data_IF_758068929498
#
_entry.id   IF_758068929498
#
_cell.length_a   1.000
_cell.length_b   1.000
_cell.length_c   1.000
_cell.angle_alpha   90.00
_cell.angle_beta   90.00
_cell.angle_gamma   90.00
#
_symmetry.space_group_name_H-M   'P 1'
#
loop_
_entity.id
_entity.type
_entity.pdbx_description
1 polymer ?
#
# COMPACT_ATOMS: atom_id res chain seq x y z
N UNK A 1 -13.54 14.24 -4.17
CA UNK A 1 -13.20 14.72 -3.41
C UNK A 1 -12.10 13.82 -3.76
N UNK A 2 -11.15 13.70 -5.06
CA UNK A 2 -9.85 12.54 -5.38
C UNK A 2 -9.51 12.21 -4.33
N UNK A 3 -9.01 10.92 -4.30
CA UNK A 3 -8.00 10.42 -3.38
C UNK A 3 -6.61 11.31 -4.24
N UNK A 4 -5.72 11.50 -3.27
CA UNK A 4 -4.23 11.99 -4.33
C UNK A 4 -3.99 10.91 -4.83
N UNK A 5 -3.65 11.28 -5.96
CA UNK A 5 -3.07 10.09 -6.83
C UNK A 5 -1.53 9.57 -6.11
N UNK A 6 -0.95 10.63 -6.06
CA UNK A 6 0.14 10.57 -5.04
C UNK A 6 0.30 9.91 -3.72
N UNK A 7 -0.59 9.83 -3.03
CA UNK A 7 -0.61 8.98 -2.02
C UNK A 7 -0.80 7.44 -2.29
N UNK A 8 -1.64 7.00 -3.74
CA UNK A 8 -2.01 6.16 -4.10
C UNK A 8 -0.29 5.37 -4.33
N UNK A 9 0.37 5.99 -5.20
CA UNK A 9 1.57 5.36 -5.78
C UNK A 9 2.55 4.99 -3.94
N UNK A 10 2.38 6.06 -3.25
CA UNK A 10 3.33 6.08 -1.87
C UNK A 10 2.99 4.58 -1.39
N UNK A 11 1.48 4.64 -1.51
CA UNK A 11 0.79 3.15 -0.17
C UNK A 11 1.63 2.41 -1.18
N UNK A 12 1.46 2.25 -2.58
CA UNK A 12 1.97 0.73 -3.65
C UNK A 12 3.41 0.48 -3.62
N UNK A 13 4.27 1.65 -3.89
CA UNK A 13 5.62 1.67 -3.86
C UNK A 13 5.83 0.93 -2.07
N UNK A 14 5.31 1.32 -1.29
CA UNK A 14 5.95 0.81 0.17
C UNK A 14 5.53 -0.63 0.42
N UNK A 15 4.18 -1.14 -0.15
CA UNK A 15 3.52 -2.20 0.26
C UNK A 15 4.60 -3.27 -1.06
N UNK A 16 4.72 -3.21 -2.18
CA UNK A 16 5.56 -3.66 -3.14
C UNK A 16 7.35 -3.93 -2.50
N UNK A 17 7.91 -2.66 -1.84
CA UNK A 17 8.74 -3.03 -1.35
C UNK A 17 9.10 -3.96 -0.21
N UNK A 18 8.37 -4.10 0.91
CA UNK A 18 8.30 -5.22 1.88
C UNK A 18 7.73 -6.59 1.11
N UNK A 19 6.38 -6.73 0.98
CA UNK A 19 5.77 -8.14 0.24
C UNK A 19 6.74 -8.14 -1.36
N UNK A 20 6.99 -7.57 -2.26
CA UNK A 20 7.43 -8.18 -3.45
C UNK A 20 6.42 -8.38 -4.04
N UNK A 21 5.17 -7.80 -3.51
CA UNK A 21 4.02 -8.16 -4.65
C UNK A 21 3.59 -7.41 -6.18
N UNK A 22 3.29 -7.87 -6.79
CA UNK A 22 3.19 -6.83 -7.93
C UNK A 22 2.10 -6.28 -8.18
N UNK A 23 2.55 -5.46 -8.76
CA UNK A 23 1.90 -3.45 -8.98
C UNK A 23 0.34 -4.13 -8.84
N UNK A 24 -0.20 -5.63 -9.69
CA UNK A 24 -1.33 -5.58 -10.39
C UNK A 24 -2.09 -6.06 -8.85
N UNK A 25 -1.45 -6.90 -8.31
CA UNK A 25 -1.88 -7.43 -6.55
C UNK A 25 -2.64 -6.30 -6.01
N UNK A 26 -1.44 -5.29 -5.72
CA UNK A 26 -1.62 -4.41 -5.07
C UNK A 26 -2.38 -2.95 -5.36
N UNK A 27 -2.47 -2.62 -6.69
CA UNK A 27 -3.70 -2.28 -7.32
C UNK A 27 -5.16 -2.85 -7.30
N UNK A 28 -5.20 -4.37 -7.20
CA UNK A 28 -6.47 -4.87 -6.94
C UNK A 28 -7.16 -4.90 -5.65
N UNK A 29 -6.42 -4.38 -4.72
CA UNK A 29 -6.72 -4.36 -3.35
C UNK A 29 -7.70 -3.26 -2.53
N UNK A 30 -8.35 -3.40 -2.39
CA UNK A 30 -9.77 -2.44 -1.90
C UNK A 30 -8.34 -1.18 -0.90
N UNK A 31 -8.81 0.05 -1.61
CA UNK A 31 -8.17 1.29 -0.40
C UNK A 31 -8.36 0.93 1.06
N UNK A 32 -8.89 0.08 1.68
CA UNK A 32 -8.62 0.21 3.21
C UNK A 32 -7.57 -1.30 3.52
N UNK A 33 -7.79 -1.75 2.54
CA UNK A 33 -6.75 -3.29 2.80
C UNK A 33 -5.25 -2.58 3.08
N UNK A 34 -5.24 -1.65 1.35
CA UNK A 34 -3.84 -1.49 1.49
C UNK A 34 -3.36 -0.43 2.25
N UNK A 35 -4.06 0.53 3.18
CA UNK A 35 -3.83 0.97 4.45
C UNK A 35 -3.69 0.06 5.27
N UNK A 36 -4.23 -0.96 5.76
CA UNK A 36 -4.11 -1.49 6.65
C UNK A 36 -2.80 -2.70 6.79
N UNK A 37 -2.80 -3.16 5.41
CA UNK A 37 -0.90 -3.33 5.12
C UNK A 37 0.07 -2.41 5.84
N UNK A 38 -0.31 -0.91 5.23
CA UNK A 38 0.96 -0.06 5.51
C UNK A 38 1.15 -0.03 7.29
N UNK A 39 -0.23 0.13 7.42
CA UNK A 39 0.09 0.00 9.38
C UNK A 39 0.64 -1.25 9.40
N UNK A 40 0.60 -2.11 9.45
CA UNK A 40 0.99 -3.75 9.68
C UNK A 40 2.43 -3.91 9.39
N UNK A 41 2.97 -3.40 8.11
CA UNK A 41 4.19 -2.82 8.05
C UNK A 41 4.97 -1.98 8.85
N UNK A 42 3.95 -1.03 9.00
CA UNK A 42 4.76 0.19 10.26
C UNK A 42 5.13 -0.76 11.47
N UNK A 43 4.01 -1.01 12.09
CA UNK A 43 4.01 -2.07 12.98
C UNK A 43 5.39 -3.14 13.54
N UNK A 44 5.81 -3.62 11.92
CA UNK A 44 6.65 -4.28 11.90
C UNK A 44 7.94 -3.35 12.12
N UNK A 45 8.47 -2.63 12.03
CA UNK A 45 9.28 -1.12 11.80
C UNK A 45 9.78 -0.85 12.89
N UNK A 46 8.84 -1.50 14.60
CA UNK A 46 9.09 -1.07 16.17
C UNK A 46 9.24 -2.07 16.60
#
# INVERSE_FOLDING_TARGET
MSYPLERLHQEVAFIALHFHWSLADILNLEHRDRRRWVQEIQATLT
#
